data_IF_257258734694
#
_entry.id   IF_257258734694
#
_cell.length_a   1.000
_cell.length_b   1.000
_cell.length_c   1.000
_cell.angle_alpha   90.00
_cell.angle_beta   90.00
_cell.angle_gamma   90.00
#
_symmetry.space_group_name_H-M   'P 1'
#
loop_
_entity.id
_entity.type
_entity.pdbx_description
1 polymer ?
#
# COMPACT_ATOMS: atom_id res chain seq x y z
N UNK A 1 5.17 -14.39 -4.68
CA UNK A 1 5.86 -13.44 -3.40
C UNK A 1 7.33 -14.20 -4.47
N UNK A 2 8.51 -13.88 -4.62
CA UNK A 2 9.43 -14.37 -5.12
C UNK A 2 10.55 -13.73 -3.76
N UNK A 3 10.82 -12.01 -3.51
CA UNK A 3 11.43 -11.64 -2.95
C UNK A 3 10.14 -10.41 -1.76
N UNK A 4 11.26 -10.74 -0.66
CA UNK A 4 10.47 -9.24 0.12
C UNK A 4 11.45 -8.15 0.44
N UNK A 5 11.66 -7.16 0.09
CA UNK A 5 11.95 -6.05 1.14
C UNK A 5 11.35 -5.24 2.49
N UNK A 6 12.08 -5.78 3.20
CA UNK A 6 11.46 -5.15 4.61
C UNK A 6 12.15 -3.43 4.48
N UNK A 7 11.32 -2.80 4.58
CA UNK A 7 11.43 -1.37 4.63
C UNK A 7 11.62 -0.79 6.27
N UNK A 8 12.27 -0.21 6.59
CA UNK A 8 12.04 0.37 8.43
C UNK A 8 12.05 1.29 8.46
N UNK A 9 12.16 1.90 10.12
CA UNK A 9 12.89 3.16 10.51
C UNK A 9 13.86 2.96 10.28
N UNK A 10 14.77 4.67 10.25
CA UNK A 10 16.25 4.51 10.63
C UNK A 10 16.57 3.90 11.49
N UNK A 11 17.69 2.95 11.67
CA UNK A 11 18.17 1.97 13.27
C UNK A 11 17.20 1.12 13.53
N UNK A 12 16.27 0.81 12.98
CA UNK A 12 14.93 -0.08 13.53
C UNK A 12 15.64 -1.66 12.78
N UNK A 13 16.98 -1.63 11.71
CA UNK A 13 17.02 -2.73 10.95
C UNK A 13 17.11 -3.86 11.44
N UNK A 14 18.05 -3.78 12.51
CA UNK A 14 18.71 -5.28 13.32
C UNK A 14 17.44 -5.38 14.55
N UNK A 15 16.66 -4.62 14.97
CA UNK A 15 15.49 -5.15 15.59
C UNK A 15 14.80 -5.92 14.98
N UNK A 16 14.25 -4.86 13.55
CA UNK A 16 13.70 -5.89 12.94
C UNK A 16 13.51 -7.47 12.66
N UNK A 17 15.54 -7.67 12.09
CA UNK A 17 16.03 -8.31 11.86
C UNK A 17 15.51 -9.69 13.26
N UNK A 18 15.84 -9.01 14.39
CA UNK A 18 16.29 -10.02 15.79
C UNK A 18 14.89 -10.53 15.92
N UNK A 19 13.83 -9.11 15.93
CA UNK A 19 12.44 -9.84 16.26
C UNK A 19 11.04 -10.30 15.33
N UNK A 20 11.52 -9.51 14.47
CA UNK A 20 10.45 -10.58 13.33
C UNK A 20 11.01 -11.37 11.93
N UNK A 21 12.14 -10.72 11.40
CA UNK A 21 12.41 -11.70 10.11
C UNK A 21 13.07 -13.29 10.79
N UNK A 22 14.14 -13.30 11.67
CA UNK A 22 14.73 -14.70 12.02
C UNK A 22 13.89 -15.60 13.38
N UNK A 23 12.39 -14.78 13.92
CA UNK A 23 11.88 -15.53 14.66
C UNK A 23 10.55 -16.35 14.14
N UNK A 24 10.21 -15.73 13.14
CA UNK A 24 9.50 -16.18 12.25
C UNK A 24 10.24 -16.98 10.73
N UNK A 25 11.15 -17.22 10.91
CA UNK A 25 11.66 -17.70 9.74
C UNK A 25 11.39 -17.34 8.20
N UNK A 26 11.33 -16.14 7.77
CA UNK A 26 11.21 -15.28 6.46
C UNK A 26 12.30 -15.73 5.92
N UNK A 27 12.33 -16.48 4.83
CA UNK A 27 13.35 -16.90 3.50
C UNK A 27 12.80 -16.43 2.53
N UNK A 28 12.09 -15.43 2.04
CA UNK A 28 12.00 -14.57 1.41
C UNK A 28 12.86 -13.38 1.43
N UNK A 29 13.01 -12.89 2.51
CA UNK A 29 13.24 -11.75 3.25
C UNK A 29 15.01 -11.60 3.04
N UNK A 30 15.29 -10.65 1.49
CA UNK A 30 16.34 -10.51 0.50
C UNK A 30 16.77 -9.07 1.32
N UNK A 31 16.22 -7.89 1.90
CA UNK A 31 16.74 -7.14 2.40
C UNK A 31 15.95 -6.44 3.48
N UNK A 32 16.79 -6.00 4.25
CA UNK A 32 16.60 -5.02 5.41
C UNK A 32 17.14 -3.99 4.94
N UNK A 33 15.96 -3.12 4.86
CA UNK A 33 16.64 -1.30 4.32
C UNK A 33 15.87 -0.17 5.11
N UNK A 34 16.47 0.69 5.26
CA UNK A 34 16.28 2.13 6.34
C UNK A 34 15.30 2.56 5.04
N UNK A 35 14.36 3.29 5.71
CA UNK A 35 13.02 3.97 5.01
C UNK A 35 13.91 5.61 4.62
N UNK A 36 13.09 6.35 4.00
CA UNK A 36 13.26 8.16 3.76
C UNK A 36 12.51 8.93 4.93
N UNK A 37 12.88 9.55 4.96
CA UNK A 37 12.07 11.13 5.87
C UNK A 37 10.55 11.12 5.69
N UNK A 38 10.08 10.61 4.35
CA UNK A 38 8.91 10.34 4.07
C UNK A 38 8.42 9.09 3.65
N UNK A 39 7.23 8.16 3.34
CA UNK A 39 6.71 7.44 3.28
C UNK A 39 6.98 7.63 1.17
N UNK A 40 6.67 8.36 0.41
CA UNK A 40 7.48 8.29 -0.89
C UNK A 40 8.73 8.16 -0.84
N UNK A 41 9.51 8.78 -0.06
CA UNK A 41 11.09 8.49 0.26
C UNK A 41 11.36 6.98 0.42
N UNK A 42 10.53 6.63 1.62
CA UNK A 42 11.04 5.39 1.60
C UNK A 42 10.54 4.21 0.39
N UNK A 43 9.55 4.18 -0.26
CA UNK A 43 9.39 3.45 -1.33
C UNK A 43 9.64 3.80 -2.24
N UNK A 44 10.45 4.90 -2.54
CA UNK A 44 11.77 4.90 -3.75
C UNK A 44 13.02 4.31 -3.01
N UNK A 45 13.69 4.59 -2.10
CA UNK A 45 14.88 3.38 -1.65
C UNK A 45 14.50 2.15 -1.89
N UNK A 46 12.93 1.52 -1.55
CA UNK A 46 13.04 -0.16 -2.13
C UNK A 46 13.11 -0.30 -3.70
N UNK A 47 12.68 0.93 -4.31
CA UNK A 47 12.00 0.78 -5.90
C UNK A 47 13.26 0.67 -6.13
N UNK A 48 14.44 1.36 -5.81
CA UNK A 48 15.98 1.44 -6.65
C UNK A 48 16.57 0.17 -6.43
N UNK A 49 16.04 -1.02 -6.02
CA UNK A 49 16.71 -2.05 -5.66
C UNK A 49 16.34 -3.37 -6.60
N UNK A 50 14.90 -2.71 -6.69
CA UNK A 50 14.07 -3.94 -7.41
C UNK A 50 15.22 -4.25 -9.06
N UNK A 51 15.09 -5.11 -9.43
CA UNK A 51 15.15 -5.62 -11.24
C UNK A 51 14.47 -4.59 -11.70
N UNK A 52 14.30 -4.21 -13.28
CA UNK A 52 14.34 -3.69 -13.96
C UNK A 52 12.46 -4.25 -14.57
N UNK A 53 12.80 -5.55 -14.44
CA UNK A 53 10.94 -6.91 -15.16
C UNK A 53 10.83 -7.33 -13.34
N UNK A 54 9.33 -7.63 -14.41
CA UNK A 54 8.67 -8.00 -12.84
C UNK A 54 7.21 -7.28 -12.21
N UNK A 55 6.57 -7.27 -11.14
CA UNK A 55 5.76 -6.78 -10.79
C UNK A 55 6.35 -6.52 -9.11
N UNK A 56 5.84 -5.05 -8.86
CA UNK A 56 6.54 -4.91 -7.72
C UNK A 56 4.83 -4.34 -6.42
N UNK A 57 4.51 -5.56 -5.31
CA UNK A 57 3.80 -5.16 -4.42
C UNK A 57 4.11 -4.39 -3.23
N UNK A 58 3.55 -2.93 -3.53
CA UNK A 58 4.24 -1.85 -2.40
C UNK A 58 2.85 -2.49 -1.28
N UNK A 59 3.30 -2.45 0.13
CA UNK A 59 2.51 -2.97 1.08
C UNK A 59 2.57 -2.21 2.18
N UNK A 60 1.69 -1.75 3.59
CA UNK A 60 1.73 -1.18 4.54
C UNK A 60 1.76 -1.87 5.72
N UNK A 61 3.01 -2.20 6.52
CA UNK A 61 3.14 -3.09 7.37
C UNK A 61 2.21 -3.06 8.22
N UNK A 62 1.54 -2.12 8.44
CA UNK A 62 0.67 -1.81 9.77
C UNK A 62 -0.86 -2.31 9.07
N UNK A 63 -0.95 -3.33 8.00
CA UNK A 63 -2.03 -4.00 7.49
C UNK A 63 -1.90 -5.83 7.03
N UNK A 64 -2.08 -6.07 9.03
CA UNK A 64 -1.75 -7.61 8.66
C UNK A 64 -2.88 -8.71 8.30
N UNK A 65 -3.77 -8.45 7.98
CA UNK A 65 -5.46 -8.85 7.27
C UNK A 65 -5.40 -8.72 6.08
N UNK A 66 -3.63 -8.83 5.32
CA UNK A 66 -3.72 -8.96 3.61
C UNK A 66 -3.82 -10.60 3.55
N UNK A 67 -4.36 -10.86 2.30
CA UNK A 67 -4.56 -12.81 2.48
C UNK A 67 -4.27 -13.06 0.90
N UNK A 68 -4.58 -14.45 0.72
CA UNK A 68 -4.01 -14.70 -0.49
C UNK A 68 -4.96 -14.31 -1.72
N UNK A 69 -6.01 -14.44 -1.41
CA UNK A 69 -7.44 -14.18 -2.36
C UNK A 69 -7.33 -12.86 -2.74
N UNK A 70 -6.67 -11.71 -2.06
CA UNK A 70 -6.06 -10.41 -2.34
C UNK A 70 -4.99 -10.26 -3.23
N UNK A 71 -3.66 -11.14 -2.59
CA UNK A 71 -3.01 -10.77 -3.54
C UNK A 71 -2.78 -11.84 -4.96
N UNK A 72 -3.59 -12.72 -5.14
CA UNK A 72 -3.69 -12.91 -6.40
C UNK A 72 -4.76 -12.48 -7.49
N UNK A 73 -5.58 -11.38 -6.82
CA UNK A 73 -6.76 -10.61 -7.71
C UNK A 73 -5.82 -9.69 -7.76
N UNK A 74 -4.80 -9.25 -7.40
CA UNK A 74 -4.47 -7.74 -7.61
C UNK A 74 -2.81 -8.28 -8.56
N UNK A 75 -2.79 -9.53 -8.10
CA UNK A 75 -1.64 -10.14 -9.75
C UNK A 75 -2.15 -10.15 -11.02
N UNK A 76 -3.54 -10.74 -11.10
CA UNK A 76 -4.13 -10.97 -12.26
C UNK A 76 -4.55 -9.33 -13.12
N UNK A 77 -4.73 -8.73 -12.24
CA UNK A 77 -4.82 -7.14 -12.55
C UNK A 77 -3.86 -6.55 -13.12
N UNK A 78 -2.33 -6.62 -12.16
CA UNK A 78 -1.42 -5.59 -12.79
C UNK A 78 -0.83 -6.78 -13.85
N UNK A 79 -1.12 -7.94 -14.09
CA UNK A 79 -0.92 -8.41 -15.70
C UNK A 79 -1.15 -7.81 -16.44
N UNK A 80 -2.81 -7.51 -17.02
CA UNK A 80 -3.46 -6.91 -18.12
C UNK A 80 -3.31 -5.32 -17.72
N UNK A 81 -3.26 -4.60 -16.73
CA UNK A 81 -3.34 -3.24 -16.58
C UNK A 81 -2.07 -2.61 -16.06
N UNK A 82 -1.18 -3.00 -15.34
CA UNK A 82 0.18 -3.03 -15.52
C UNK A 82 0.39 -2.39 -13.77
N UNK A 83 -1.01 -1.56 -13.54
CA UNK A 83 -0.95 -0.52 -12.48
C UNK A 83 -2.24 -0.94 -11.79
N UNK A 84 -2.14 -1.35 -10.44
CA UNK A 84 -3.91 -1.72 -10.09
C UNK A 84 -3.38 -1.30 -8.19
N UNK A 85 -4.63 -1.27 -7.83
CA UNK A 85 -4.88 -0.72 -6.14
C UNK A 85 -5.95 -1.31 -5.78
N UNK A 86 -5.52 -2.47 -4.35
CA UNK A 86 -6.44 -2.80 -3.55
C UNK A 86 -7.40 -1.31 -2.74
N UNK A 87 -8.59 -1.79 -2.89
CA UNK A 87 -9.64 -0.82 -2.10
C UNK A 87 -10.91 -1.77 -1.95
N UNK A 88 -12.13 -0.78 -1.53
CA UNK A 88 -13.47 -1.46 -1.27
C UNK A 88 -14.05 -0.22 -1.54
N UNK A 89 -15.59 -0.21 -2.12
CA UNK A 89 -16.14 0.22 -1.86
C UNK A 89 -16.96 1.42 -0.94
N UNK A 90 -16.77 2.40 -0.76
CA UNK A 90 -17.28 3.38 0.56
C UNK A 90 -18.57 2.67 0.51
N UNK A 91 -18.88 2.31 2.36
CA UNK A 91 -20.51 2.27 2.67
C UNK A 91 -21.29 3.35 2.92
N UNK A 92 -20.53 4.65 3.79
CA UNK A 92 -21.30 5.50 4.38
C UNK A 92 -21.60 6.87 3.03
N UNK A 93 -22.26 7.52 3.26
CA UNK A 93 -22.31 8.91 2.79
C UNK A 93 -21.32 9.76 3.07
N UNK A 94 -20.28 10.26 1.91
CA UNK A 94 -19.55 11.24 2.07
C UNK A 94 -19.62 12.78 1.83
N UNK A 95 -19.17 13.34 2.46
CA UNK A 95 -19.54 14.82 2.32
C UNK A 95 -18.18 15.14 2.50
N UNK A 96 -18.44 16.44 1.10
CA UNK A 96 -17.35 17.12 0.97
C UNK A 96 -17.33 18.60 1.86
N UNK A 97 -16.37 19.11 2.95
CA UNK A 97 -16.79 20.46 3.42
C UNK A 97 -16.27 21.60 2.69
N UNK A 98 -16.53 22.74 3.37
CA UNK A 98 -15.82 23.52 2.99
C UNK A 98 -14.89 24.36 4.17
N UNK A 99 -13.67 25.10 4.12
CA UNK A 99 -13.00 25.49 5.18
C UNK A 99 -13.30 26.67 6.44
N UNK A 100 -14.89 26.37 6.31
CA UNK A 100 -15.68 26.77 7.73
C UNK A 100 -16.46 25.23 7.98
N UNK A 101 -16.26 24.48 7.97
CA UNK A 101 -17.06 23.03 7.74
C UNK A 101 -18.51 23.01 7.39
N UNK A 102 -19.25 23.77 6.90
CA UNK A 102 -20.24 23.70 6.14
C UNK A 102 -20.29 22.36 4.81
N UNK A 103 -21.08 21.90 4.42
CA UNK A 103 -20.96 20.58 3.34
C UNK A 103 -21.53 21.57 2.72
N UNK A 104 -20.04 21.38 1.17
CA UNK A 104 -20.14 21.99 -0.46
C UNK A 104 -20.86 20.75 -1.29
N UNK A 105 -20.73 19.78 -0.90
CA UNK A 105 -21.33 19.02 -1.66
C UNK A 105 -21.09 17.68 -1.36
N UNK A 106 -22.35 16.64 -1.79
CA UNK A 106 -22.15 14.96 -1.69
C UNK A 106 -21.48 14.21 -2.87
N UNK A 107 -20.44 13.56 -3.43
CA UNK A 107 -20.34 13.16 -4.14
C UNK A 107 -21.04 11.45 -4.41
N UNK A 108 -21.57 11.13 -5.36
CA UNK A 108 -21.55 9.88 -6.03
C UNK A 108 -20.91 8.87 -5.04
N UNK A 109 -21.90 7.84 -4.33
CA UNK A 109 -21.23 6.69 -3.26
C UNK A 109 -20.74 5.61 -4.40
N UNK A 110 -21.33 5.36 -5.32
CA UNK A 110 -21.10 4.23 -6.32
C UNK A 110 -19.72 4.15 -7.10
N UNK A 111 -19.35 5.96 -6.99
CA UNK A 111 -18.01 5.67 -7.62
C UNK A 111 -16.61 6.08 -6.44
N UNK A 112 -16.69 5.81 -5.18
CA UNK A 112 -15.89 6.26 -4.69
C UNK A 112 -15.15 4.60 -3.74
N UNK A 113 -14.03 4.78 -3.49
CA UNK A 113 -13.35 3.65 -2.66
C UNK A 113 -12.41 3.82 -2.01
N UNK A 114 -12.24 3.30 -0.99
CA UNK A 114 -11.11 3.64 0.29
C UNK A 114 -9.88 2.77 -0.21
N UNK A 115 -9.34 3.20 -0.76
CA UNK A 115 -7.86 2.85 -0.80
C UNK A 115 -7.34 1.81 0.23
N UNK A 116 -6.81 1.35 -0.20
CA UNK A 116 -6.29 -0.06 0.68
C UNK A 116 -4.73 -0.38 0.07
N UNK A 117 -3.72 -1.52 0.51
CA UNK A 117 -2.76 -1.86 0.39
C UNK A 117 -2.80 -3.66 -0.17
N UNK A 118 -1.99 -4.05 -0.87
CA UNK A 118 -0.96 -3.51 -1.43
C UNK A 118 -1.12 -2.86 -2.95
N UNK A 119 -1.06 -2.29 -3.57
CA UNK A 119 -0.26 -1.02 -4.29
C UNK A 119 0.23 -1.68 -5.76
N UNK A 120 -0.05 -2.07 -6.73
CA UNK A 120 0.67 -3.10 -7.57
C UNK A 120 0.70 -2.40 -8.92
N UNK A 121 2.41 -2.45 -8.99
CA UNK A 121 2.73 -1.78 -10.18
C UNK A 121 3.64 -2.73 -11.14
N UNK A 122 3.78 -2.70 -12.38
CA UNK A 122 4.90 -3.29 -13.30
C UNK A 122 6.29 -2.52 -12.66
N UNK A 123 7.35 -2.72 -12.82
CA UNK A 123 8.36 -2.02 -11.93
C UNK A 123 9.33 -1.17 -12.64
N UNK A 124 9.03 -1.10 -14.13
CA UNK A 124 9.55 0.18 -14.83
C UNK A 124 8.71 1.03 -14.62
N UNK A 125 7.09 0.76 -14.80
CA UNK A 125 6.43 2.00 -15.05
C UNK A 125 6.16 2.60 -13.27
N UNK A 126 6.56 2.31 -12.48
CA UNK A 126 6.23 2.73 -11.05
C UNK A 126 7.65 3.34 -10.28
N UNK A 127 8.73 3.01 -11.17
CA UNK A 127 9.90 3.56 -11.03
C UNK A 127 9.89 4.66 -12.03
N UNK A 128 9.82 4.87 -13.23
CA UNK A 128 9.78 5.50 -13.55
C UNK A 128 8.37 7.30 -13.55
N UNK A 129 7.28 6.68 -13.26
CA UNK A 129 6.61 7.39 -12.34
C UNK A 129 7.24 8.06 -10.81
N UNK A 130 8.09 7.74 -10.03
CA UNK A 130 8.68 8.23 -9.05
C UNK A 130 10.23 8.97 -9.33
N UNK A 131 10.78 8.31 -10.36
CA UNK A 131 11.68 8.79 -10.35
C UNK A 131 11.71 10.50 -11.22
N UNK A 132 10.46 10.72 -11.40
CA UNK A 132 9.79 12.31 -11.86
C UNK A 132 9.54 12.65 -10.55
N UNK A 133 8.42 11.92 -9.78
CA UNK A 133 8.02 12.70 -8.91
C UNK A 133 9.55 13.09 -8.19
N UNK A 134 10.78 12.63 -7.75
CA UNK A 134 12.00 13.01 -6.90
C UNK A 134 12.66 14.42 -7.71
N UNK A 135 11.75 14.49 -8.43
CA UNK A 135 12.92 16.09 -9.55
C UNK A 135 11.67 17.07 -9.27
N UNK A 136 10.48 16.73 -8.45
CA UNK A 136 9.59 18.05 -8.26
C UNK A 136 10.06 18.75 -6.67
N UNK A 137 9.52 19.88 -6.63
CA UNK A 137 10.18 20.97 -5.86
C UNK A 137 9.18 20.65 -4.70
N UNK A 138 8.29 20.41 -5.22
CA UNK A 138 6.59 20.30 -4.29
C UNK A 138 5.86 19.06 -4.59
N UNK A 139 5.86 17.79 -3.52
CA UNK A 139 5.40 16.82 -3.33
C UNK A 139 4.35 16.70 -2.88
N UNK A 140 3.12 16.47 -2.97
CA UNK A 140 1.58 16.17 -2.60
C UNK A 140 0.99 15.11 -2.72
N UNK A 141 1.38 13.94 -2.56
CA UNK A 141 1.27 12.84 -2.43
C UNK A 141 0.45 11.68 -1.38
N UNK A 142 -0.53 10.85 -1.55
CA UNK A 142 -0.96 10.18 -0.50
C UNK A 142 -0.81 9.20 -0.27
N UNK A 143 -0.51 8.22 -1.41
CA UNK A 143 -0.42 7.23 -1.92
C UNK A 143 0.75 6.51 -2.99
N UNK A 144 1.01 4.98 -3.74
CA UNK A 144 1.62 4.70 -4.51
C UNK A 144 0.91 5.32 -6.29
N UNK A 145 -0.25 4.84 -6.23
CA UNK A 145 -1.14 5.33 -7.32
C UNK A 145 -1.54 6.42 -7.83
N UNK A 146 -1.36 7.48 -6.87
CA UNK A 146 -1.47 8.93 -7.21
C UNK A 146 -0.05 9.17 -7.68
N UNK A 147 0.88 9.16 -7.34
CA UNK A 147 2.26 9.11 -8.09
C UNK A 147 2.08 8.59 -9.65
N UNK A 148 1.78 7.74 -9.90
CA UNK A 148 1.62 7.25 -11.05
C UNK A 148 0.70 7.92 -12.21
N UNK A 149 -0.33 8.35 -11.41
CA UNK A 149 -1.76 8.95 -11.84
C UNK A 149 -1.22 10.42 -12.14
N UNK A 150 -0.20 11.45 -11.21
CA UNK A 150 0.56 12.56 -11.63
C UNK A 150 1.11 12.76 -12.39
N UNK A 151 2.35 11.75 -12.39
CA UNK A 151 3.86 11.90 -13.16
C UNK A 151 2.96 11.51 -14.39
N UNK A 152 2.76 10.03 -14.69
CA UNK A 152 2.35 9.59 -15.90
C UNK A 152 1.04 9.59 -16.73
N UNK A 153 -0.02 10.50 -15.90
CA UNK A 153 -1.47 10.31 -16.19
C UNK A 153 -1.79 8.69 -17.08
N UNK A 154 -1.21 7.94 -16.05
CA UNK A 154 -1.52 6.44 -16.23
C UNK A 154 -2.94 5.79 -15.61
N UNK A 155 -3.64 5.05 -16.35
CA UNK A 155 -5.24 4.26 -15.65
C UNK A 155 -4.20 3.53 -14.49
N UNK A 156 -5.21 3.97 -13.25
CA UNK A 156 -5.14 2.62 -12.15
C UNK A 156 -5.90 1.69 -11.84
N UNK A 157 -5.96 0.61 -12.15
CA UNK A 157 -7.10 -0.17 -12.25
C UNK A 157 -7.77 -0.69 -10.49
N UNK A 158 -9.11 -0.26 -10.22
CA UNK A 158 -9.27 -0.58 -8.79
C UNK A 158 -9.31 -2.27 -8.47
N UNK A 159 -9.02 -2.89 -7.70
CA UNK A 159 -9.35 -3.98 -7.38
C UNK A 159 -9.92 -4.71 -5.89
N UNK A 160 -10.76 -5.28 -5.51
CA UNK A 160 -11.32 -5.67 -4.53
C UNK A 160 -10.61 -6.35 -3.49
N UNK A 161 -10.53 -5.27 -2.34
CA UNK A 161 -9.54 -6.08 -1.25
C UNK A 161 -10.67 -6.58 -0.26
N UNK A 162 -10.39 -6.34 0.93
CA UNK A 162 -11.45 -6.70 2.16
C UNK A 162 -11.57 -6.10 3.30
N UNK A 163 -13.20 -5.69 3.65
CA UNK A 163 -12.78 -4.70 4.96
C UNK A 163 -12.42 -5.18 6.21
N UNK A 164 -11.61 -6.23 6.41
CA UNK A 164 -10.80 -6.87 7.24
C UNK A 164 -9.25 -6.12 7.23
N UNK A 165 -9.11 -5.70 5.86
CA UNK A 165 -7.32 -5.28 5.86
C UNK A 165 -7.49 -3.97 5.97
N UNK A 166 -7.77 -4.18 7.07
CA UNK A 166 -7.86 -2.93 7.80
C UNK A 166 -6.05 -1.97 8.12
N UNK A 167 -6.01 -0.98 8.17
CA UNK A 167 -4.43 -0.18 8.64
C UNK A 167 -4.88 -0.19 10.01
N UNK A 168 -3.88 -0.86 10.48
CA UNK A 168 -3.59 -0.55 12.54
C UNK A 168 -3.18 0.73 12.58
N UNK A 169 -3.98 1.83 12.96
CA UNK A 169 -3.12 3.27 13.37
C UNK A 169 -3.56 4.14 14.60
N UNK A 170 -4.45 3.39 15.13
CA UNK A 170 -5.15 3.43 16.54
C UNK A 170 -5.50 2.73 17.46
N UNK A 171 -5.62 2.92 18.59
CA UNK A 171 -5.81 1.69 19.94
C UNK A 171 -7.42 1.08 18.97
N UNK A 172 -8.12 1.56 19.19
CA UNK A 172 -10.06 0.72 18.42
C UNK A 172 -9.30 -0.08 17.82
N UNK A 173 -8.20 0.45 16.42
CA UNK A 173 -8.02 -1.02 15.43
C UNK A 173 -7.61 -1.94 15.86
N UNK A 174 -6.37 -2.25 16.76
CA UNK A 174 -6.39 -2.83 17.84
C UNK A 174 -7.23 -4.17 18.22
N UNK A 175 -8.51 -3.16 18.91
CA UNK A 175 -9.44 -4.26 19.75
C UNK A 175 -10.55 -4.75 18.03
N UNK A 176 -10.41 -4.38 16.83
CA UNK A 176 -10.51 -4.93 16.03
C UNK A 176 -10.09 -5.81 15.42
N UNK A 177 -8.84 -5.85 15.52
CA UNK A 177 -7.75 -6.42 14.85
C UNK A 177 -7.96 -8.31 15.57
N UNK A 178 -8.14 -7.96 17.20
CA UNK A 178 -8.60 -9.35 17.82
C UNK A 178 -9.75 -9.68 17.72
N UNK A 179 -10.51 -9.39 17.34
CA UNK A 179 -11.35 -9.75 16.62
C UNK A 179 -11.44 -10.28 15.38
N UNK A 180 -11.28 -10.22 14.48
CA UNK A 180 -10.57 -10.46 13.28
C UNK A 180 -9.69 -11.69 13.20
N UNK A 181 -8.89 -11.67 13.96
CA UNK A 181 -7.55 -12.95 14.57
C UNK A 181 -8.81 -13.95 14.98
N UNK A 182 -9.40 -13.84 15.76
CA UNK A 182 -10.51 -14.65 16.43
C UNK A 182 -11.00 -15.41 15.40
N UNK A 183 -11.97 -14.52 14.47
CA UNK A 183 -12.54 -15.06 13.45
C UNK A 183 -11.52 -16.09 12.35
N UNK A 184 -10.51 -15.89 11.93
CA UNK A 184 -9.60 -16.52 11.18
C UNK A 184 -9.07 -17.59 12.02
N UNK A 185 -8.79 -18.07 13.37
CA UNK A 185 -8.30 -18.77 14.19
C UNK A 185 -9.25 -19.96 13.97
N UNK A 186 -10.68 -19.92 14.23
CA UNK A 186 -11.72 -20.77 13.72
C UNK A 186 -12.26 -21.33 12.56
N UNK A 187 -11.42 -20.90 11.55
CA UNK A 187 -11.53 -21.87 10.30
C UNK A 187 -10.75 -22.28 10.22
#
# INVERSE_FOLDING_TARGET
IDEVFLITGAGEEEYCRENIVNPYHFTKESRNMHGGAERYNSVWNGLQELEEHGYVFIHDGSRPFVDRGIIERAYEEVQEHKACVVGMPVKDTIKMADEHGNVETTPDRSKLWMVQTPQVFENHLVRGAYSMLMRESYINVTDDAMVVEQMLRYPIRLVYGSYENIKITTPEDLEMAEVFLKRRSEK
#
